data_IF_363677630072
#
_entry.id   IF_363677630072
#
_cell.length_a   1.000
_cell.length_b   1.000
_cell.length_c   1.000
_cell.angle_alpha   90.00
_cell.angle_beta   90.00
_cell.angle_gamma   90.00
#
_symmetry.space_group_name_H-M   'P 1'
#
loop_
_entity.id
_entity.type
_entity.pdbx_description
1 polymer ?
#
# COMPACT_ATOMS: atom_id res chain seq x y z
N UNK A 1 -44.79 23.25 25.17
CA UNK A 1 -44.39 22.18 25.07
C UNK A 1 -42.64 22.38 24.31
N UNK A 2 -42.12 22.35 24.52
CA UNK A 2 -39.63 22.79 24.24
C UNK A 2 -39.66 21.44 23.80
N UNK A 3 -39.87 21.14 22.41
CA UNK A 3 -38.93 20.08 21.92
C UNK A 3 -37.48 20.49 21.45
N UNK A 4 -36.63 19.53 22.38
CA UNK A 4 -35.30 19.30 22.22
C UNK A 4 -34.74 18.86 21.18
N UNK A 5 -34.63 19.06 20.24
CA UNK A 5 -33.90 18.72 19.46
C UNK A 5 -32.31 18.55 19.01
N UNK A 6 -31.66 16.83 20.15
CA UNK A 6 -30.80 16.35 19.92
C UNK A 6 -30.57 15.75 18.47
N UNK A 7 -29.36 16.75 18.18
CA UNK A 7 -28.14 16.53 17.26
C UNK A 7 -27.74 15.71 16.91
N UNK A 8 -27.59 13.99 16.64
CA UNK A 8 -26.95 13.32 16.72
C UNK A 8 -26.09 13.61 15.59
N UNK A 9 -24.83 14.18 16.13
CA UNK A 9 -23.58 14.44 14.88
C UNK A 9 -22.78 12.63 14.98
N UNK A 10 -23.01 11.87 13.59
CA UNK A 10 -22.57 11.10 13.31
C UNK A 10 -20.93 11.09 13.07
N UNK A 11 -19.94 10.82 14.02
CA UNK A 11 -18.54 10.91 13.92
C UNK A 11 -18.15 9.49 12.94
N UNK A 12 -18.64 9.85 11.32
CA UNK A 12 -17.95 8.78 10.90
C UNK A 12 -15.92 8.83 10.42
N UNK A 13 -15.95 8.00 11.31
CA UNK A 13 -14.15 7.85 10.71
C UNK A 13 -13.91 7.38 9.49
N UNK A 14 -13.16 8.70 8.98
CA UNK A 14 -12.71 8.99 7.18
C UNK A 14 -11.54 7.81 7.96
N UNK A 15 -11.23 6.70 7.71
CA UNK A 15 -10.38 5.56 7.04
C UNK A 15 -9.12 6.25 6.26
N UNK A 16 -8.57 6.79 5.73
CA UNK A 16 -7.33 7.08 4.53
C UNK A 16 -7.24 5.86 4.13
N UNK A 17 -7.19 5.64 2.44
CA UNK A 17 -7.20 4.14 2.23
C UNK A 17 -5.45 4.93 1.25
N UNK A 18 -4.47 4.51 1.05
CA UNK A 18 -3.87 4.37 0.00
C UNK A 18 -3.32 3.59 -0.82
N UNK A 19 -3.33 4.14 -1.83
CA UNK A 19 -3.15 3.41 -3.34
C UNK A 19 -1.88 3.54 -3.92
N UNK A 20 -1.74 2.34 -4.58
CA UNK A 20 -0.21 2.03 -5.20
C UNK A 20 -0.58 1.59 -6.68
N UNK A 21 0.72 1.26 -7.47
CA UNK A 21 0.34 0.08 -8.60
C UNK A 21 1.75 -0.28 -8.61
N UNK A 22 1.87 -1.87 -8.82
CA UNK A 22 3.03 -2.78 -8.99
C UNK A 22 3.22 -3.01 -10.86
N UNK A 23 4.18 -2.44 -10.90
CA UNK A 23 4.70 -2.86 -12.33
C UNK A 23 5.63 -3.93 -12.58
N UNK A 24 5.37 -4.73 -13.70
CA UNK A 24 6.28 -6.12 -14.19
C UNK A 24 7.79 -5.33 -14.40
N UNK A 25 7.93 -4.19 -15.02
CA UNK A 25 9.16 -3.49 -15.96
C UNK A 25 9.41 -2.71 -14.95
N UNK A 26 10.85 -2.22 -14.67
CA UNK A 26 11.06 -0.73 -14.51
C UNK A 26 10.69 0.80 -15.35
N UNK A 27 10.64 1.32 -14.41
CA UNK A 27 9.92 2.99 -15.23
C UNK A 27 8.88 2.56 -15.40
N UNK A 28 7.84 1.96 -14.47
CA UNK A 28 5.95 1.85 -14.64
C UNK A 28 5.66 1.12 -15.86
N UNK A 29 6.59 0.74 -16.83
CA UNK A 29 6.53 -0.65 -17.69
C UNK A 29 5.69 -1.89 -17.37
N UNK A 30 4.90 -2.64 -17.83
CA UNK A 30 4.64 -3.75 -18.31
C UNK A 30 3.22 -3.45 -17.48
N UNK A 31 2.73 -4.97 -16.92
CA UNK A 31 1.62 -5.54 -16.52
C UNK A 31 1.55 -4.52 -15.46
N UNK A 32 0.69 -3.32 -15.00
CA UNK A 32 0.39 -2.68 -13.11
C UNK A 32 -1.33 -3.84 -12.88
N UNK A 33 -0.28 -4.08 -11.32
CA UNK A 33 -0.96 -4.65 -10.53
C UNK A 33 -1.40 -3.03 -9.63
N UNK A 34 -2.83 -2.83 -9.25
CA UNK A 34 -3.06 -1.59 -8.47
C UNK A 34 -3.43 -2.51 -6.74
N UNK A 35 -2.85 -2.01 -5.46
CA UNK A 35 -3.83 -2.09 -4.48
C UNK A 35 -4.01 -0.85 -4.26
N UNK A 36 -4.99 -0.89 -3.25
CA UNK A 36 -5.94 0.25 -2.28
C UNK A 36 -6.15 -0.57 -0.77
N UNK A 37 -5.58 -0.14 -0.30
CA UNK A 37 -5.86 -0.47 0.91
C UNK A 37 -6.06 0.61 1.99
N UNK A 38 -6.72 0.41 3.10
CA UNK A 38 -6.00 1.74 4.60
C UNK A 38 -5.24 1.98 4.49
N UNK A 39 -4.84 2.93 5.12
CA UNK A 39 -3.21 3.90 5.21
C UNK A 39 -2.95 3.49 7.20
N UNK A 40 -2.82 2.05 7.05
CA UNK A 40 -2.56 2.00 8.45
C UNK A 40 -1.27 0.44 8.52
N UNK A 41 -1.17 0.24 9.60
CA UNK A 41 -0.13 -0.71 10.02
C UNK A 41 -0.49 -2.14 10.06
N UNK A 42 -1.63 -2.39 9.15
CA UNK A 42 -1.81 -3.66 9.27
C UNK A 42 -1.37 -4.63 7.52
N UNK A 43 -0.87 -5.70 7.92
CA UNK A 43 -0.18 -6.56 7.26
C UNK A 43 -1.23 -7.25 5.84
N UNK A 44 -0.83 -7.31 4.56
CA UNK A 44 -1.21 -7.63 3.44
C UNK A 44 -0.59 -8.30 2.56
N UNK A 45 -0.91 -9.54 2.14
CA UNK A 45 0.01 -10.06 1.55
C UNK A 45 -0.58 -9.96 -0.16
N UNK A 46 -0.04 -10.18 -0.68
CA UNK A 46 0.03 -9.43 -1.98
C UNK A 46 -0.24 -10.97 -3.46
N UNK A 47 -0.33 -11.93 -2.58
CA UNK A 47 -0.88 -13.33 -3.12
C UNK A 47 -0.18 -13.44 -4.96
N UNK A 48 1.00 -13.32 -5.25
CA UNK A 48 1.68 -13.57 -6.53
C UNK A 48 1.34 -12.12 -7.09
N UNK A 49 0.92 -10.54 -6.36
CA UNK A 49 1.10 -9.28 -7.40
C UNK A 49 2.40 -8.89 -7.71
N UNK A 50 3.24 -9.15 -6.38
CA UNK A 50 4.84 -8.07 -6.15
C UNK A 50 5.69 -9.33 -6.88
N UNK A 51 5.01 -10.47 -7.53
CA UNK A 51 6.33 -11.87 -7.86
C UNK A 51 7.18 -11.55 -9.14
N UNK A 52 6.84 -10.36 -9.56
CA UNK A 52 6.93 -9.13 -11.02
C UNK A 52 7.22 -8.21 -11.06
N UNK A 53 7.33 -7.05 -9.44
CA UNK A 53 7.34 -5.96 -9.40
C UNK A 53 8.74 -5.57 -9.19
N UNK A 54 8.94 -4.65 -10.57
CA UNK A 54 10.00 -4.09 -10.79
C UNK A 54 10.11 -2.66 -10.24
N UNK A 55 8.99 -2.07 -11.14
CA UNK A 55 8.36 -0.61 -10.29
C UNK A 55 7.16 -0.10 -9.73
N UNK A 56 7.08 0.79 -8.55
CA UNK A 56 6.43 1.15 -7.69
C UNK A 56 5.51 3.01 -8.59
N UNK A 57 4.75 3.29 -8.79
CA UNK A 57 4.15 4.08 -8.45
C UNK A 57 2.80 3.96 -7.26
N UNK A 58 3.17 5.45 -6.22
CA UNK A 58 2.38 5.42 -5.02
C UNK A 58 2.16 6.84 -5.09
N UNK A 59 0.91 7.67 -4.27
CA UNK A 59 0.16 8.29 -4.09
C UNK A 59 0.88 9.18 -2.79
N UNK A 60 0.14 9.75 -2.21
CA UNK A 60 0.37 10.42 -0.48
C UNK A 60 0.59 9.44 0.18
N UNK A 61 1.62 9.71 1.65
CA UNK A 61 1.78 8.91 2.47
C UNK A 61 3.09 7.71 1.73
N UNK A 62 3.19 6.67 2.29
CA UNK A 62 4.04 5.73 1.86
C UNK A 62 3.84 4.21 2.55
N UNK A 63 4.38 3.20 1.47
CA UNK A 63 4.49 1.34 1.69
C UNK A 63 5.81 1.24 3.06
N UNK A 64 5.48 0.21 3.64
CA UNK A 64 6.91 -0.73 3.46
C UNK A 64 6.22 -2.04 2.50
N UNK A 65 6.94 -1.99 2.25
CA UNK A 65 7.20 -3.92 1.20
C UNK A 65 8.00 -5.04 1.91
N UNK A 66 7.63 -5.95 1.65
CA UNK A 66 8.30 -6.97 2.56
C UNK A 66 8.45 -8.27 1.45
N UNK A 67 9.75 -8.70 1.95
CA UNK A 67 10.56 -9.70 1.16
C UNK A 67 9.65 -11.17 1.31
N UNK A 68 8.72 -11.24 2.64
CA UNK A 68 8.38 -12.12 2.96
C UNK A 68 6.66 -12.33 3.14
N UNK A 69 6.10 -13.19 3.52
CA UNK A 69 4.32 -13.01 3.68
C UNK A 69 4.81 -12.41 5.30
N UNK A 70 3.14 -11.90 5.05
CA UNK A 70 2.61 -11.25 6.74
C UNK A 70 3.52 -10.23 7.56
N UNK A 71 4.45 -9.74 6.73
CA UNK A 71 5.44 -8.09 7.13
C UNK A 71 6.60 -8.73 8.04
N UNK A 72 7.52 -9.57 6.89
CA UNK A 72 8.20 -10.22 7.45
C UNK A 72 9.41 -10.13 6.65
N UNK A 73 10.90 -10.68 7.22
CA UNK A 73 11.99 -10.72 6.40
C UNK A 73 12.64 -8.81 6.04
N UNK A 74 13.58 -8.64 5.17
CA UNK A 74 14.08 -7.58 4.56
C UNK A 74 12.82 -6.98 4.20
N UNK A 75 13.00 -5.53 4.38
CA UNK A 75 12.00 -4.46 3.63
C UNK A 75 12.23 -3.19 3.56
N UNK A 76 11.79 -2.65 2.62
CA UNK A 76 12.05 -1.31 1.76
C UNK A 76 10.55 -0.35 2.41
N UNK A 77 11.07 1.14 2.66
CA UNK A 77 10.08 1.88 2.80
C UNK A 77 10.19 2.96 1.56
N UNK A 78 8.71 2.36 0.71
CA UNK A 78 8.75 3.05 -0.42
C UNK A 78 8.05 4.43 -0.21
N UNK A 79 8.20 5.75 -0.60
CA UNK A 79 7.26 6.77 -0.86
C UNK A 79 7.91 7.67 -1.85
N UNK A 80 6.09 8.03 -2.67
CA UNK A 80 6.06 8.80 -3.38
C UNK A 80 6.63 7.40 -4.61
N UNK A 81 6.89 7.72 -5.74
CA UNK A 81 7.19 7.04 -7.10
C UNK A 81 8.34 6.57 -6.81
N UNK A 82 8.85 5.41 -7.53
CA UNK A 82 9.44 5.17 -7.52
C UNK A 82 9.98 4.16 -8.74
N UNK A 83 11.00 4.39 -9.73
CA UNK A 83 10.95 3.85 -11.33
C UNK A 83 11.76 2.71 -11.13
N UNK A 84 12.54 1.92 -10.19
CA UNK A 84 13.23 0.78 -9.90
C UNK A 84 12.89 0.44 -8.28
N UNK A 85 12.62 -1.56 -8.14
CA UNK A 85 12.46 -1.82 -6.98
C UNK A 85 13.78 -1.82 -6.37
N UNK A 86 14.23 -2.21 -4.77
CA UNK A 86 15.48 -2.91 -4.67
C UNK A 86 15.53 -4.21 -5.78
N UNK A 87 16.80 -4.24 -5.58
CA UNK A 87 17.25 -5.76 -5.85
C UNK A 87 16.68 -7.00 -4.97
N UNK A 88 16.98 -7.02 -4.18
CA UNK A 88 16.56 -7.85 -2.95
C UNK A 88 15.01 -8.34 -2.91
N UNK A 89 14.05 -7.31 -3.61
CA UNK A 89 12.45 -6.84 -3.54
C UNK A 89 12.68 -7.01 -5.12
N UNK A 90 13.19 -6.65 -6.37
CA UNK A 90 12.54 -7.13 -7.36
C UNK A 90 11.84 -8.22 -7.81
N UNK A 91 10.68 -8.29 -8.23
CA UNK A 91 10.41 -9.70 -8.64
C UNK A 91 9.92 -10.76 -7.01
N UNK A 92 10.02 -10.27 -6.06
CA UNK A 92 10.16 -10.59 -4.80
C UNK A 92 9.69 -9.81 -3.75
N UNK A 93 8.50 -9.46 -3.74
CA UNK A 93 7.56 -8.48 -3.09
C UNK A 93 6.13 -9.28 -2.64
N UNK A 94 6.33 -9.67 -1.46
CA UNK A 94 5.25 -10.94 -0.95
C UNK A 94 4.09 -10.35 -0.27
N UNK A 95 4.52 -9.05 0.67
CA UNK A 95 3.39 -8.44 1.71
C UNK A 95 4.12 -6.74 2.01
N UNK A 96 3.05 -6.18 2.29
CA UNK A 96 3.12 -5.10 2.54
C UNK A 96 2.38 -4.05 3.59
N UNK A 97 2.71 -3.11 3.92
CA UNK A 97 1.98 -2.15 5.09
C UNK A 97 1.68 -0.63 4.58
N UNK A 98 0.57 0.18 4.96
CA UNK A 98 0.55 1.15 3.88
C UNK A 98 0.78 2.27 5.29
N UNK A 99 2.14 1.78 6.08
CA UNK A 99 3.07 2.52 6.92
C UNK A 99 4.20 2.42 7.19
N UNK A 100 4.74 3.18 7.48
CA UNK A 100 6.52 3.53 7.76
C UNK A 100 6.57 4.16 9.07
#
# INVERSE_FOLDING_TARGET
>A
MKFTIIAATLLASVVSARQFVLYDDINYGGTGNAENQPDEARCWNLNGRGDKASSVTGGAGCSTFFQQRDCQGSSWQQRGNAPTVPAFLNDHIWSFMNRC
#
